data_IF_121380197422
#
_entry.id   IF_121380197422
#
_cell.length_a   1.000
_cell.length_b   1.000
_cell.length_c   1.000
_cell.angle_alpha   90.00
_cell.angle_beta   90.00
_cell.angle_gamma   90.00
#
_symmetry.space_group_name_H-M   'P 1'
#
loop_
_entity.id
_entity.type
_entity.pdbx_description
1 polymer ?
#
# COMPACT_ATOMS: atom_id res chain seq x y z
N UNK A 1 12.56 10.36 -32.17
CA UNK A 1 11.05 10.00 -31.95
C UNK A 1 11.20 9.83 -30.58
N UNK A 2 11.59 11.01 -29.92
CA UNK A 2 12.29 10.96 -28.20
C UNK A 2 10.50 9.79 -27.30
N UNK A 3 10.10 8.50 -27.43
CA UNK A 3 9.11 8.31 -26.32
C UNK A 3 8.81 9.04 -25.31
N UNK A 4 8.09 10.14 -25.22
CA UNK A 4 7.54 10.79 -23.74
C UNK A 4 7.12 9.42 -23.34
N UNK A 5 8.16 8.90 -22.43
CA UNK A 5 7.69 8.27 -21.13
C UNK A 5 6.89 8.46 -20.30
N UNK A 6 5.25 8.43 -20.44
CA UNK A 6 4.43 8.75 -19.58
C UNK A 6 4.10 8.16 -18.06
N UNK A 7 5.11 6.73 -18.66
CA UNK A 7 4.92 5.69 -17.47
C UNK A 7 5.79 6.50 -15.85
N UNK A 8 5.19 6.46 -14.86
CA UNK A 8 5.78 6.88 -13.72
C UNK A 8 6.72 5.65 -12.81
N UNK A 9 6.58 4.38 -13.39
CA UNK A 9 7.47 3.38 -12.71
C UNK A 9 6.47 2.45 -12.37
N UNK A 10 6.81 1.15 -12.24
CA UNK A 10 6.36 -0.50 -12.49
C UNK A 10 6.22 -0.33 -10.71
N UNK A 11 6.91 0.24 -9.88
CA UNK A 11 6.85 0.21 -8.73
C UNK A 11 6.08 1.12 -8.16
N UNK A 12 5.25 1.81 -9.14
CA UNK A 12 4.53 3.09 -8.10
C UNK A 12 3.05 1.97 -9.31
N UNK A 13 2.63 1.79 -9.62
CA UNK A 13 1.39 0.41 -9.96
C UNK A 13 1.83 -0.92 -8.37
N UNK A 14 2.93 -1.42 -8.28
CA UNK A 14 2.81 -2.64 -6.71
C UNK A 14 2.41 -1.29 -5.89
N UNK A 15 2.58 0.19 -5.50
CA UNK A 15 2.76 0.19 -4.08
C UNK A 15 0.95 0.73 -4.36
N UNK A 16 0.46 1.14 -5.36
CA UNK A 16 -0.89 1.54 -5.60
C UNK A 16 -1.65 0.15 -5.27
N UNK A 17 -1.33 -0.87 -5.69
CA UNK A 17 -1.60 -2.36 -5.32
C UNK A 17 -1.73 -2.83 -3.74
N UNK A 18 -0.86 -2.35 -3.41
CA UNK A 18 -0.46 -2.82 -2.08
C UNK A 18 -1.10 -1.99 -0.67
N UNK A 19 -1.87 -0.33 -1.31
CA UNK A 19 -2.88 0.37 -0.91
C UNK A 19 -4.52 -0.20 -0.72
N UNK A 20 -4.54 -0.36 -2.27
CA UNK A 20 -5.79 -1.57 -2.31
C UNK A 20 -5.61 -2.60 -1.62
N UNK A 21 -4.78 -2.99 -1.53
CA UNK A 21 -4.80 -4.81 -0.62
C UNK A 21 -4.88 -4.47 0.56
N UNK A 22 -4.13 -3.31 1.15
CA UNK A 22 -4.04 -3.01 2.62
C UNK A 22 -5.66 -2.18 2.88
N UNK A 23 -6.54 -1.84 2.28
CA UNK A 23 -7.63 -1.36 2.02
C UNK A 23 -8.76 -2.49 2.03
N UNK A 24 -8.63 -3.01 1.44
CA UNK A 24 -9.36 -4.61 0.76
C UNK A 24 -9.24 -5.01 2.38
N UNK A 25 -8.45 -5.29 3.31
CA UNK A 25 -8.25 -6.61 4.37
C UNK A 25 -8.70 -5.97 5.72
N UNK A 26 -8.17 -4.47 5.86
CA UNK A 26 -8.32 -3.76 7.35
C UNK A 26 -9.56 -2.50 7.00
N UNK A 27 -9.91 -2.54 5.83
CA UNK A 27 -11.26 -1.59 5.83
C UNK A 27 -10.84 -0.21 6.27
N UNK A 28 -9.55 0.17 5.98
CA UNK A 28 -9.10 1.51 5.85
C UNK A 28 -8.03 2.04 4.95
N UNK A 29 -8.24 3.41 4.69
CA UNK A 29 -6.85 3.37 3.92
C UNK A 29 -5.52 3.79 4.67
N UNK A 30 -4.38 3.05 4.65
CA UNK A 30 -3.24 3.27 5.30
C UNK A 30 -2.48 4.45 5.44
N UNK A 31 -3.37 5.68 4.94
CA UNK A 31 -2.72 6.66 4.65
C UNK A 31 -4.24 7.74 4.50
N UNK A 32 -4.52 8.42 5.56
CA UNK A 32 -5.63 9.51 5.76
C UNK A 32 -5.70 10.50 6.75
N UNK A 33 -6.14 11.78 6.51
CA UNK A 33 -6.21 12.93 7.57
C UNK A 33 -7.28 12.54 8.53
N UNK A 34 -7.10 12.86 9.72
CA UNK A 34 -8.25 12.80 10.81
C UNK A 34 -9.36 14.11 10.55
N UNK A 35 -9.11 14.65 9.62
CA UNK A 35 -10.26 15.80 10.17
C UNK A 35 -11.20 16.36 8.26
N UNK A 36 -12.20 16.99 8.64
CA UNK A 36 -13.09 17.03 7.35
C UNK A 36 -12.06 17.53 5.90
N UNK A 37 -13.15 16.38 4.90
CA UNK A 37 -11.57 16.84 3.65
C UNK A 37 -12.07 18.49 2.80
N UNK A 38 -10.26 18.36 3.05
CA UNK A 38 -10.14 19.63 1.99
C UNK A 38 -8.80 20.02 1.88
N UNK A 39 -7.96 20.99 1.37
CA UNK A 39 -6.57 21.24 1.04
C UNK A 39 -5.68 20.32 1.70
N UNK A 40 -6.57 21.02 3.32
CA UNK A 40 -5.50 20.52 4.76
C UNK A 40 -5.24 18.99 4.63
N UNK A 41 -6.56 18.46 4.73
CA UNK A 41 -6.65 16.51 4.33
C UNK A 41 -5.70 16.21 3.28
N UNK A 42 -5.46 16.48 2.21
CA UNK A 42 -4.67 16.36 0.79
C UNK A 42 -3.37 16.72 1.19
N UNK A 43 -2.71 17.92 2.32
CA UNK A 43 -1.30 18.41 2.87
C UNK A 43 -0.81 17.06 3.99
N UNK A 44 -2.32 16.76 4.69
CA UNK A 44 -1.45 15.76 5.68
C UNK A 44 -1.28 14.22 4.99
N UNK A 45 -2.08 14.07 3.81
CA UNK A 45 -1.92 12.51 3.57
C UNK A 45 -0.24 12.25 2.64
N UNK A 46 -0.32 13.70 1.97
CA UNK A 46 1.07 13.68 1.13
C UNK A 46 2.33 13.63 2.05
N UNK A 47 1.90 14.35 3.57
CA UNK A 47 3.14 14.59 4.77
C UNK A 47 3.27 12.83 4.89
N UNK A 48 2.28 12.45 4.91
CA UNK A 48 2.27 10.79 5.97
C UNK A 48 3.11 10.04 4.97
N UNK A 49 2.54 10.17 3.59
CA UNK A 49 3.15 9.32 2.52
C UNK A 49 4.97 9.49 2.09
N UNK A 50 5.20 10.85 2.62
CA UNK A 50 6.68 10.92 2.32
C UNK A 50 7.53 11.19 3.52
N UNK A 51 6.72 10.71 4.56
CA UNK A 51 7.23 10.62 5.93
C UNK A 51 6.87 9.02 6.52
N UNK A 52 6.60 7.85 5.33
CA UNK A 52 6.56 6.62 5.62
C UNK A 52 5.19 6.66 7.01
N UNK A 53 4.37 7.13 7.09
CA UNK A 53 3.86 6.99 8.27
C UNK A 53 2.49 6.50 8.48
N UNK A 54 2.02 5.74 8.65
CA UNK A 54 0.76 5.05 8.30
C UNK A 54 -0.62 6.04 9.48
N UNK A 55 -1.76 5.30 9.05
CA UNK A 55 -2.69 6.76 10.18
C UNK A 55 -2.65 5.37 11.05
N UNK A 56 -2.05 6.14 12.83
CA UNK A 56 -1.82 5.28 13.80
C UNK A 56 -2.59 6.43 14.78
N UNK A 57 -3.39 5.78 15.65
CA UNK A 57 -3.57 5.06 16.10
C UNK A 57 -4.85 4.24 14.98
N UNK A 58 -5.16 3.09 14.66
CA UNK A 58 -5.97 2.38 13.43
C UNK A 58 -7.28 2.88 13.85
N UNK A 59 -8.24 2.40 13.02
CA UNK A 59 -10.14 2.84 13.65
C UNK A 59 -10.29 1.62 14.68
N UNK A 60 -11.35 2.08 14.92
CA UNK A 60 -11.59 0.98 15.96
C UNK A 60 -12.55 -0.33 15.69
N UNK A 61 -12.32 -1.81 15.92
CA UNK A 61 -12.36 -2.75 15.32
C UNK A 61 -11.95 -3.00 13.94
N UNK A 62 -10.90 -3.11 13.93
CA UNK A 62 -10.26 -3.52 12.17
C UNK A 62 -10.36 -5.24 12.79
N UNK A 63 -10.26 -5.42 11.39
CA UNK A 63 -10.13 -7.15 11.05
C UNK A 63 -8.95 -7.61 11.52
N UNK A 64 -8.48 -8.40 12.21
CA UNK A 64 -7.32 -9.29 12.18
C UNK A 64 -6.73 -9.90 10.75
N UNK A 65 -5.71 -9.36 10.34
CA UNK A 65 -5.42 -9.82 9.32
C UNK A 65 -3.96 -10.94 9.28
N UNK A 66 -3.69 -12.27 8.93
CA UNK A 66 -2.55 -12.84 8.69
C UNK A 66 -1.67 -11.96 8.38
N UNK A 67 -0.42 -12.62 9.94
CA UNK A 67 1.56 -12.02 9.53
C UNK A 67 1.72 -12.61 8.10
N UNK A 68 1.49 -13.03 7.21
CA UNK A 68 1.57 -13.47 5.92
C UNK A 68 0.97 -12.52 5.10
N UNK A 69 0.00 -11.94 5.04
CA UNK A 69 -0.72 -10.98 4.38
C UNK A 69 -0.23 -9.50 4.92
N UNK A 70 -0.05 -9.52 6.07
CA UNK A 70 0.78 -8.11 6.54
C UNK A 70 2.04 -8.14 6.06
N UNK A 71 2.77 -9.03 5.67
CA UNK A 71 3.95 -9.47 5.19
C UNK A 71 4.34 -9.21 4.06
N UNK A 72 2.88 -9.70 3.05
CA UNK A 72 2.71 -8.87 1.28
C UNK A 72 2.79 -7.35 1.66
N UNK A 73 1.92 -6.68 2.30
CA UNK A 73 1.29 -5.90 2.17
C UNK A 73 2.48 -4.69 2.60
N UNK A 74 3.03 -4.81 3.25
CA UNK A 74 4.50 -4.37 3.94
C UNK A 74 5.81 -4.51 2.75
N UNK A 75 5.55 -5.57 1.94
CA UNK A 75 7.05 -5.40 1.06
C UNK A 75 6.41 -4.42 -0.45
N UNK A 76 5.00 -4.32 -1.01
CA UNK A 76 4.37 -3.82 -1.87
C UNK A 76 4.61 -2.23 -1.10
N UNK A 77 4.31 -1.92 -0.15
CA UNK A 77 4.27 -0.33 0.60
C UNK A 77 5.84 0.03 0.88
N UNK A 78 7.03 -0.41 0.43
CA UNK A 78 8.48 0.10 0.43
C UNK A 78 8.29 1.44 0.21
N UNK A 79 8.88 2.31 0.84
CA UNK A 79 9.13 3.28 0.40
C UNK A 79 10.17 3.96 -0.17
N UNK A 80 11.08 2.83 -0.51
CA UNK A 80 12.40 2.81 -1.17
C UNK A 80 11.77 1.94 -2.41
N UNK A 81 11.91 2.73 -3.62
CA UNK A 81 11.76 1.99 -5.11
C UNK A 81 12.29 1.03 -5.00
N UNK A 82 13.92 0.71 -4.79
CA UNK A 82 14.53 -0.33 -5.07
C UNK A 82 14.57 -1.51 -3.47
N UNK A 83 13.83 -1.28 -2.48
CA UNK A 83 13.49 -2.19 -1.74
C UNK A 83 11.89 -2.70 -1.79
N UNK A 84 10.90 -2.00 -2.88
CA UNK A 84 10.10 -2.05 -2.95
C UNK A 84 9.88 -3.74 -3.75
N UNK A 85 8.82 -4.54 -3.34
CA UNK A 85 8.88 -5.92 -4.60
C UNK A 85 8.24 -5.46 -5.36
N UNK A 86 8.92 -6.42 -6.76
CA UNK A 86 8.14 -6.94 -7.92
C UNK A 86 6.64 -7.47 -8.00
N UNK A 87 5.77 -7.61 -9.16
CA UNK A 87 4.75 -8.13 -9.45
C UNK A 87 5.04 -9.23 -9.39
N UNK A 88 6.48 -10.07 -9.72
CA UNK A 88 6.47 -11.81 -9.57
C UNK A 88 6.92 -11.60 -8.07
N UNK A 89 7.29 -10.90 -7.40
CA UNK A 89 7.88 -11.58 -5.82
C UNK A 89 6.71 -11.31 -5.74
N UNK A 90 5.72 -10.38 -5.38
CA UNK A 90 4.36 -10.71 -4.65
C UNK A 90 3.77 -12.01 -5.23
N UNK A 91 3.22 -12.26 -6.38
CA UNK A 91 3.32 -13.23 -7.21
C UNK A 91 3.38 -14.83 -6.36
N UNK A 92 4.79 -14.64 -5.91
CA UNK A 92 5.12 -16.01 -5.08
C UNK A 92 5.18 -15.90 -3.76
N UNK A 93 4.66 -15.10 -2.89
CA UNK A 93 4.79 -14.69 -1.99
C UNK A 93 3.84 -15.74 -1.53
N UNK A 94 3.82 -16.56 0.38
CA UNK A 94 3.29 -17.67 0.31
C UNK A 94 1.31 -17.28 0.76
N UNK A 95 1.39 -15.94 1.06
CA UNK A 95 -0.17 -15.71 1.13
C UNK A 95 -0.81 -15.86 -0.23
N UNK A 96 -0.61 -15.53 -1.29
CA UNK A 96 -0.99 -15.87 -2.84
C UNK A 96 -0.60 -17.36 -3.17
N UNK A 97 0.43 -18.04 -2.86
CA UNK A 97 0.54 -19.47 -2.95
C UNK A 97 0.16 -20.58 -2.45
N UNK A 98 -0.36 -20.35 -1.19
CA UNK A 98 -0.66 -21.40 -0.38
C UNK A 98 -1.78 -21.53 0.10
N UNK A 99 -2.78 -20.28 -0.51
CA UNK A 99 -4.10 -20.24 -0.55
C UNK A 99 -4.33 -20.34 -1.88
N UNK A 100 -4.54 -21.61 -2.83
CA UNK A 100 -4.95 -21.14 -3.97
C UNK A 100 -6.84 -21.50 -3.87
N UNK A 101 -7.04 -20.80 -4.12
CA UNK A 101 -8.86 -20.49 -4.66
C UNK A 101 -9.38 -21.61 -4.34
N UNK A 102 -9.89 -22.40 -3.12
CA UNK A 102 -10.61 -23.83 -3.78
C UNK A 102 -12.08 -23.63 -3.67
#
# INVERSE_FOLDING_TARGET
MDSKIIGIGLEVDIWAAGVVLFECLKEYPPFSANEENGQKGIDTIKRRITEYRFMEPPPVDVPEVSPEAEDLIMGMLKFDFNESWTAEQCLQHPWITDHPLS
#
